data_IF_793984972146
#
_entry.id   IF_793984972146
#
_cell.length_a   1.000
_cell.length_b   1.000
_cell.length_c   1.000
_cell.angle_alpha   90.00
_cell.angle_beta   90.00
_cell.angle_gamma   90.00
#
_symmetry.space_group_name_H-M   'P 1'
#
loop_
_entity.id
_entity.type
_entity.pdbx_description
1 polymer ?
#
# COMPACT_ATOMS: atom_id res chain seq x y z
N UNK A 1 -0.90 -2.72 11.13
CA UNK A 1 -1.98 -3.45 10.49
C UNK A 1 -0.84 -4.30 9.31
N UNK A 2 -1.15 -5.25 8.51
CA UNK A 2 -0.53 -6.04 7.61
C UNK A 2 0.03 -4.69 6.37
N UNK A 3 0.90 -5.43 5.64
CA UNK A 3 1.27 -4.26 4.51
C UNK A 3 2.41 -5.12 3.94
N UNK A 4 2.83 -4.46 2.65
CA UNK A 4 4.36 -4.50 1.84
C UNK A 4 5.31 -3.58 2.76
N UNK A 5 6.47 -4.53 2.78
CA UNK A 5 8.24 -4.18 3.42
C UNK A 5 8.33 -2.88 2.79
N UNK A 6 8.33 -1.68 3.27
CA UNK A 6 9.15 -0.64 2.92
C UNK A 6 10.70 -0.34 2.79
N UNK A 7 11.30 0.35 1.87
CA UNK A 7 12.64 0.21 2.61
C UNK A 7 13.25 1.80 3.24
N UNK A 8 14.03 1.83 3.96
CA UNK A 8 14.26 3.33 4.65
C UNK A 8 13.93 4.41 4.08
N UNK A 9 13.77 5.65 3.99
CA UNK A 9 13.05 6.54 3.56
C UNK A 9 12.08 6.70 2.64
N UNK A 10 12.04 6.09 1.69
CA UNK A 10 11.23 6.01 0.36
C UNK A 10 10.10 5.55 0.72
N UNK A 11 10.09 4.13 1.36
CA UNK A 11 8.98 3.26 2.02
C UNK A 11 8.00 2.49 0.95
N UNK A 12 7.20 2.11 0.44
CA UNK A 12 6.51 1.27 -0.89
C UNK A 12 6.50 1.81 -1.84
N UNK A 13 7.25 3.84 -1.96
CA UNK A 13 6.97 4.11 -3.42
C UNK A 13 7.79 3.70 -4.43
N UNK A 14 9.15 2.62 -4.41
CA UNK A 14 9.72 2.29 -5.37
C UNK A 14 8.98 0.94 -6.02
N UNK A 15 8.25 0.35 -4.76
CA UNK A 15 6.64 -0.34 -5.64
C UNK A 15 5.99 -0.07 -5.99
N UNK A 16 5.23 1.21 -6.45
CA UNK A 16 4.44 1.69 -7.09
C UNK A 16 4.85 2.21 -8.19
N UNK A 17 3.87 2.04 -9.38
CA UNK A 17 4.12 2.32 -10.72
C UNK A 17 2.78 3.39 -10.32
N UNK A 18 2.89 4.95 -10.80
CA UNK A 18 1.36 5.48 -11.15
C UNK A 18 -0.06 4.88 -11.91
N UNK A 19 0.85 4.52 -13.15
CA UNK A 19 -0.09 3.98 -14.70
C UNK A 19 -0.95 3.21 -14.05
N UNK A 20 -0.58 1.86 -12.94
CA UNK A 20 -0.70 1.04 -12.41
C UNK A 20 -1.13 0.45 -11.07
N UNK A 21 -1.23 2.14 -10.02
CA UNK A 21 -0.83 1.95 -9.07
C UNK A 21 -2.89 1.08 -8.46
N UNK A 22 -4.16 1.10 -9.10
CA UNK A 22 -5.02 0.65 -8.94
C UNK A 22 -4.99 -0.93 -8.48
N UNK A 23 -4.17 -1.98 -9.52
CA UNK A 23 -3.87 -2.96 -9.81
C UNK A 23 -2.79 -3.41 -8.55
N UNK A 24 -1.51 -2.46 -8.45
CA UNK A 24 -1.08 -2.66 -7.21
C UNK A 24 -2.19 -2.79 -5.74
N UNK A 25 -3.34 -1.75 -5.38
CA UNK A 25 -3.65 -1.91 -4.64
C UNK A 25 -4.56 -2.68 -4.04
N UNK A 26 -4.56 -3.18 -5.31
CA UNK A 26 -5.74 -4.58 -5.78
C UNK A 26 -5.13 -6.00 -5.04
N UNK A 27 -3.90 -5.90 -5.33
CA UNK A 27 -3.30 -6.84 -5.49
C UNK A 27 -2.72 -6.83 -3.57
N UNK A 28 -2.21 -5.98 -3.53
CA UNK A 28 -2.15 -5.98 -1.76
C UNK A 28 -3.45 -5.99 -1.53
N UNK A 29 -4.29 -6.15 -1.53
CA UNK A 29 -5.47 -5.86 -0.89
C UNK A 29 -5.96 -7.38 -0.89
N UNK A 30 -5.98 -8.19 -1.94
CA UNK A 30 -6.39 -9.58 -2.08
C UNK A 30 -4.70 -10.41 -1.06
N UNK A 31 -4.23 -9.45 -0.90
CA UNK A 31 -2.78 -10.44 -0.03
C UNK A 31 -2.81 -10.24 1.49
N UNK A 32 -3.17 -8.53 1.65
CA UNK A 32 -3.08 -8.64 3.16
C UNK A 32 -4.43 -7.94 3.86
N UNK A 33 -5.39 -8.27 2.90
CA UNK A 33 -7.36 -8.19 3.47
C UNK A 33 -7.73 -6.17 2.83
N UNK A 34 -9.08 -5.77 3.45
CA UNK A 34 -9.64 -4.84 3.29
C UNK A 34 -8.82 -3.93 4.43
N UNK A 35 -8.21 -3.83 5.23
CA UNK A 35 -7.47 -2.99 5.95
C UNK A 35 -5.89 -3.34 6.01
N UNK A 36 -5.12 -2.51 5.10
CA UNK A 36 -3.78 -2.78 5.11
C UNK A 36 -3.29 -1.18 5.18
N UNK A 37 -1.55 -1.39 5.63
CA UNK A 37 -0.98 0.07 5.69
C UNK A 37 0.29 0.27 4.99
N UNK A 38 0.53 1.03 4.41
CA UNK A 38 1.76 1.59 3.63
C UNK A 38 2.61 2.77 3.88
N UNK A 39 3.47 2.78 3.29
CA UNK A 39 4.18 4.23 3.45
C UNK A 39 4.89 4.66 2.17
N UNK A 40 4.54 5.92 2.04
CA UNK A 40 5.03 7.06 1.03
C UNK A 40 5.84 7.78 1.18
N UNK A 41 6.98 7.59 1.35
CA UNK A 41 8.18 8.08 2.00
C UNK A 41 8.39 8.37 3.13
N UNK A 42 8.54 9.50 3.62
CA UNK A 42 8.27 9.58 5.34
C UNK A 42 6.54 9.24 5.83
N UNK A 43 6.06 9.54 5.11
CA UNK A 43 4.10 9.36 5.49
C UNK A 43 3.74 7.98 5.67
N UNK A 44 2.95 7.58 6.24
CA UNK A 44 2.60 6.05 6.94
C UNK A 44 0.51 6.47 6.57
N UNK A 45 0.60 5.98 4.82
CA UNK A 45 -1.05 5.59 4.35
C UNK A 45 -1.60 4.63 5.24
N UNK A 46 -3.36 4.58 5.32
CA UNK A 46 -4.09 3.33 5.44
C UNK A 46 -4.77 3.61 4.37
N UNK A 47 -4.84 1.98 4.12
CA UNK A 47 -5.28 1.72 2.82
C UNK A 47 -6.25 1.03 3.53
N UNK A 48 -8.38 1.30 3.06
CA UNK A 48 -9.02 0.86 3.78
C UNK A 48 -10.13 0.52 2.08
N UNK A 49 -10.33 -0.53 1.85
CA UNK A 49 -11.18 -1.33 1.05
C UNK A 49 -12.75 -1.35 1.36
N UNK A 50 -13.04 -1.42 2.61
CA UNK A 50 -14.29 -1.40 2.69
C UNK A 50 -15.13 -0.57 2.71
N UNK A 51 -15.83 -0.09 1.99
CA UNK A 51 -17.35 0.46 1.67
C UNK A 51 -17.88 1.34 3.26
N UNK A 52 -18.16 0.00 4.17
CA UNK A 52 -18.86 0.30 5.61
C UNK A 52 -18.12 1.21 6.90
#
# INVERSE_FOLDING_TARGET
>A
LPGPSGVPILGNLHQIKVESMHLILEEWFRQYGDLYQIKLGPDRTLVVGDPD
#
